data_IF_464575656917
#
_entry.id   IF_464575656917
#
_cell.length_a   1.000
_cell.length_b   1.000
_cell.length_c   1.000
_cell.angle_alpha   90.00
_cell.angle_beta   90.00
_cell.angle_gamma   90.00
#
_symmetry.space_group_name_H-M   'P 1'
#
loop_
_entity.id
_entity.type
_entity.pdbx_description
1 polymer ?
#
# COMPACT_ATOMS: atom_id res chain seq x y z
N UNK A 1 25.34 -12.26 13.23
CA UNK A 1 23.57 -12.83 13.77
C UNK A 1 23.83 -14.56 13.61
N UNK A 2 23.43 -14.89 14.74
CA UNK A 2 23.32 -16.03 15.45
C UNK A 2 22.64 -17.36 14.03
N UNK A 3 22.88 -18.67 13.57
CA UNK A 3 22.30 -19.25 12.93
C UNK A 3 21.29 -19.83 12.78
N UNK A 4 20.58 -19.96 14.17
CA UNK A 4 19.29 -19.72 14.40
C UNK A 4 18.49 -18.55 14.65
N UNK A 5 17.74 -18.05 14.20
CA UNK A 5 16.81 -17.05 14.47
C UNK A 5 15.43 -16.89 14.34
N UNK A 6 14.83 -16.28 14.97
CA UNK A 6 13.16 -15.72 14.83
C UNK A 6 12.48 -15.40 13.65
N UNK A 7 12.00 -16.47 13.10
CA UNK A 7 11.68 -16.18 11.65
C UNK A 7 9.72 -15.96 11.27
N UNK A 8 9.10 -16.30 12.68
CA UNK A 8 7.56 -16.30 12.34
C UNK A 8 7.38 -15.87 14.26
N UNK A 9 6.53 -14.90 14.37
CA UNK A 9 6.06 -14.63 15.40
C UNK A 9 4.42 -14.76 15.52
N UNK A 10 3.67 -15.43 16.61
CA UNK A 10 2.06 -15.23 16.91
C UNK A 10 1.75 -14.29 16.96
N UNK A 11 0.11 -14.20 17.05
CA UNK A 11 -0.67 -12.72 17.36
C UNK A 11 0.06 -12.09 19.19
N UNK A 12 0.16 -12.98 19.58
CA UNK A 12 0.71 -12.58 21.21
C UNK A 12 2.13 -11.88 21.32
N UNK A 13 2.69 -11.83 19.93
CA UNK A 13 4.40 -11.52 19.76
C UNK A 13 5.16 -12.83 20.15
N UNK A 14 4.97 -13.51 20.47
CA UNK A 14 5.70 -14.71 21.27
C UNK A 14 6.65 -15.39 19.31
N UNK A 15 7.83 -15.77 19.67
CA UNK A 15 8.18 -16.79 19.09
C UNK A 15 7.70 -18.00 18.63
N UNK A 16 7.13 -18.23 17.85
CA UNK A 16 6.43 -19.95 17.42
C UNK A 16 7.03 -20.68 16.09
N UNK A 17 8.08 -19.66 15.33
CA UNK A 17 8.92 -20.50 14.70
C UNK A 17 10.26 -20.20 14.37
N UNK A 18 11.71 -21.01 14.72
CA UNK A 18 12.36 -20.18 14.65
C UNK A 18 13.24 -21.24 13.10
N UNK A 19 14.08 -20.60 12.42
CA UNK A 19 15.00 -21.41 11.44
C UNK A 19 16.15 -20.94 10.78
N UNK A 20 16.50 -20.24 10.02
CA UNK A 20 18.18 -20.32 9.52
C UNK A 20 18.34 -18.89 8.87
N UNK A 21 19.10 -18.21 9.66
CA UNK A 21 19.16 -16.43 9.01
C UNK A 21 19.38 -16.62 7.40
N UNK A 22 19.58 -17.78 6.33
CA UNK A 22 19.37 -18.05 5.36
C UNK A 22 18.18 -17.76 4.89
N UNK A 23 16.95 -17.53 5.29
CA UNK A 23 16.02 -17.43 5.24
C UNK A 23 15.75 -15.98 4.97
N UNK A 24 16.42 -14.69 5.51
CA UNK A 24 16.00 -13.75 5.05
C UNK A 24 16.85 -13.24 3.79
N UNK A 25 17.41 -14.05 3.27
CA UNK A 25 17.36 -14.00 2.05
C UNK A 25 16.30 -14.16 0.88
N UNK A 26 15.24 -14.77 0.89
CA UNK A 26 14.16 -14.76 0.74
C UNK A 26 13.54 -13.44 0.25
N UNK A 27 13.26 -12.67 1.14
CA UNK A 27 13.01 -11.50 0.63
C UNK A 27 13.24 -10.80 -0.44
N UNK A 28 14.73 -10.35 -0.36
CA UNK A 28 15.31 -10.13 -1.92
C UNK A 28 14.92 -10.90 -3.07
N UNK A 29 15.30 -12.31 -3.14
CA UNK A 29 14.81 -13.33 -3.71
C UNK A 29 13.69 -13.17 -4.32
N UNK A 30 12.90 -12.73 -3.64
CA UNK A 30 11.42 -12.63 -4.07
C UNK A 30 11.41 -11.14 -4.50
N UNK A 31 12.00 -10.58 -4.31
CA UNK A 31 11.56 -8.58 -4.22
C UNK A 31 12.40 -8.36 -5.66
N UNK A 32 13.43 -8.89 -6.24
CA UNK A 32 14.08 -8.83 -7.39
C UNK A 32 13.21 -9.00 -8.67
N UNK A 33 12.35 -10.32 -8.75
CA UNK A 33 11.46 -10.04 -9.98
C UNK A 33 10.62 -9.21 -10.25
N UNK A 34 9.53 -8.87 -8.76
CA UNK A 34 8.78 -8.43 -8.52
C UNK A 34 8.92 -6.74 -9.30
N UNK A 35 10.04 -6.05 -8.90
CA UNK A 35 10.48 -5.07 -9.19
C UNK A 35 10.81 -4.89 -10.96
N UNK A 36 11.11 -6.12 -11.05
CA UNK A 36 11.66 -5.86 -12.62
C UNK A 36 10.25 -6.04 -13.05
N UNK A 37 9.35 -7.01 -12.74
CA UNK A 37 7.89 -7.03 -13.95
C UNK A 37 7.53 -5.35 -13.49
N UNK A 38 7.64 -4.89 -12.34
CA UNK A 38 7.30 -3.00 -12.15
C UNK A 38 7.64 -2.35 -13.31
N UNK A 39 8.89 -2.40 -13.59
CA UNK A 39 9.84 -1.99 -14.23
C UNK A 39 9.46 -2.00 -15.71
N UNK A 40 9.12 -3.26 -16.28
CA UNK A 40 8.80 -3.57 -17.45
C UNK A 40 7.64 -3.34 -17.46
N UNK A 41 6.55 -3.23 -16.52
CA UNK A 41 5.15 -2.67 -17.06
C UNK A 41 5.16 -0.93 -16.94
N UNK A 42 5.88 -0.77 -16.12
CA UNK A 42 5.95 0.65 -16.09
C UNK A 42 6.45 1.00 -17.69
N UNK A 43 7.41 0.82 -18.20
CA UNK A 43 8.27 1.37 -19.77
C UNK A 43 7.07 0.83 -20.92
N UNK A 44 6.45 -0.73 -20.42
CA UNK A 44 5.08 -0.81 -21.70
C UNK A 44 4.04 0.12 -21.48
N UNK A 45 4.02 0.71 -20.40
CA UNK A 45 2.10 1.47 -20.60
C UNK A 45 2.60 2.95 -20.88
N UNK A 46 4.36 3.30 -20.56
CA UNK A 46 5.05 4.37 -21.36
C UNK A 46 5.01 4.49 -22.51
N UNK A 47 4.93 3.58 -23.63
CA UNK A 47 4.69 4.02 -24.79
C UNK A 47 3.21 3.65 -25.20
N UNK A 48 2.21 3.34 -24.25
CA UNK A 48 0.67 3.36 -25.07
C UNK A 48 0.28 4.89 -24.28
N UNK A 49 0.54 5.25 -23.29
CA UNK A 49 -0.33 6.52 -22.54
C UNK A 49 0.71 7.84 -21.81
N UNK A 50 1.97 7.43 -22.22
CA UNK A 50 2.86 8.91 -22.62
C UNK A 50 3.58 8.97 -21.10
N UNK A 51 4.72 9.31 -21.04
CA UNK A 51 5.67 9.83 -19.81
C UNK A 51 5.25 9.81 -18.64
N UNK A 52 3.95 10.24 -18.63
CA UNK A 52 2.97 10.68 -17.15
C UNK A 52 3.03 9.43 -16.37
N UNK A 53 2.14 8.56 -17.11
CA UNK A 53 2.02 7.11 -16.49
C UNK A 53 3.41 6.31 -15.91
N UNK A 54 3.92 6.61 -16.80
CA UNK A 54 5.42 5.80 -16.42
C UNK A 54 6.04 6.71 -15.13
N UNK A 55 6.08 8.36 -14.73
CA UNK A 55 6.72 8.57 -14.14
C UNK A 55 6.06 8.07 -12.25
N UNK A 56 4.73 7.90 -12.15
CA UNK A 56 3.96 7.20 -11.31
C UNK A 56 3.96 5.95 -11.10
N UNK A 57 3.96 5.29 -11.88
CA UNK A 57 4.46 3.69 -11.90
C UNK A 57 6.17 3.87 -10.94
N UNK A 58 6.58 4.19 -11.47
CA UNK A 58 7.68 4.33 -10.93
C UNK A 58 7.93 4.70 -9.07
N UNK A 59 7.45 5.81 -8.83
CA UNK A 59 7.61 6.47 -8.18
C UNK A 59 6.33 5.54 -7.01
N UNK A 60 5.71 4.59 -7.45
CA UNK A 60 4.55 3.34 -6.81
C UNK A 60 5.84 2.36 -6.67
N UNK A 61 6.36 2.25 -7.44
CA UNK A 61 7.62 0.43 -7.50
C UNK A 61 9.07 1.40 -6.64
N UNK A 62 9.49 2.51 -6.59
CA UNK A 62 10.25 2.88 -5.30
C UNK A 62 9.61 2.94 -4.04
N UNK A 63 8.21 3.17 -3.87
CA UNK A 63 7.65 3.12 -2.59
C UNK A 63 7.15 1.34 -2.09
N UNK A 64 7.44 0.83 -3.09
CA UNK A 64 7.09 -0.63 -2.84
C UNK A 64 8.59 -1.38 -2.55
N UNK A 65 9.70 -0.70 -3.12
CA UNK A 65 10.82 -1.45 -2.61
C UNK A 65 11.10 -0.65 -1.21
N UNK A 66 10.84 0.16 -1.18
CA UNK A 66 11.23 0.70 0.24
C UNK A 66 10.82 0.16 1.64
N UNK A 67 9.19 0.01 1.08
CA UNK A 67 8.45 -0.73 2.03
C UNK A 67 8.61 -2.14 2.52
N UNK A 68 9.02 -3.41 1.04
CA UNK A 68 9.68 -4.45 1.40
C UNK A 68 11.01 -4.56 2.16
N UNK A 69 12.10 -3.54 1.74
CA UNK A 69 13.20 -3.32 2.26
C UNK A 69 12.89 -2.79 3.96
N UNK A 70 12.31 -2.12 4.12
CA UNK A 70 11.81 -1.14 5.58
C UNK A 70 11.26 -2.83 6.16
N UNK A 71 10.54 -3.69 5.96
CA UNK A 71 10.00 -4.80 6.63
C UNK A 71 11.05 -5.84 6.72
N UNK A 72 12.07 -6.18 5.94
CA UNK A 72 13.20 -6.77 5.80
C UNK A 72 13.97 -6.25 6.85
N UNK A 73 14.67 -5.24 6.72
CA UNK A 73 15.36 -4.64 8.10
C UNK A 73 14.54 -5.07 9.95
N UNK A 74 13.35 -4.74 9.48
CA UNK A 74 12.42 -4.49 10.83
C UNK A 74 12.68 -6.14 11.27
N UNK A 75 12.19 -7.15 10.69
CA UNK A 75 11.98 -8.25 10.85
C UNK A 75 13.67 -8.79 11.55
N UNK A 76 14.87 -8.46 10.57
CA UNK A 76 16.13 -8.86 10.76
C UNK A 76 16.74 -7.84 12.04
N UNK A 77 16.31 -6.69 12.45
CA UNK A 77 16.33 -6.41 13.67
C UNK A 77 15.88 -6.77 15.12
N UNK A 78 14.60 -7.35 14.64
CA UNK A 78 13.60 -8.20 15.79
C UNK A 78 14.59 -9.40 16.10
N UNK A 79 15.22 -10.09 15.14
CA UNK A 79 15.91 -11.23 15.14
C UNK A 79 17.22 -11.02 15.91
N UNK A 80 18.04 -9.70 15.75
CA UNK A 80 19.40 -9.63 16.52
C UNK A 80 18.91 -9.16 17.71
N UNK A 81 17.64 -8.22 18.10
CA UNK A 81 17.77 -7.75 19.83
C UNK A 81 17.14 -9.43 20.64
N UNK A 82 16.02 -10.06 19.40
CA UNK A 82 16.03 -11.40 20.45
C UNK A 82 17.00 -12.41 20.68
N UNK A 83 18.04 -12.17 19.75
CA UNK A 83 19.58 -12.94 19.82
C UNK A 83 20.13 -12.19 21.28
N UNK A 84 20.41 -10.95 21.37
CA UNK A 84 21.02 -10.00 22.59
C UNK A 84 20.19 -10.20 23.89
N UNK A 85 18.56 -10.79 24.28
CA UNK A 85 17.75 -10.77 24.99
C UNK A 85 17.98 -9.20 25.32
N UNK A 86 17.38 -8.13 24.54
CA UNK A 86 17.72 -6.92 24.29
C UNK A 86 15.56 -6.68 24.45
N UNK A 87 15.17 -6.38 25.42
CA UNK A 87 13.67 -6.17 25.92
C UNK A 87 13.06 -5.09 24.53
N UNK A 88 13.83 -4.59 23.45
CA UNK A 88 13.36 -3.25 22.30
C UNK A 88 12.28 -4.38 21.67
N UNK A 89 10.94 -3.91 21.86
CA UNK A 89 9.45 -4.67 21.18
C UNK A 89 9.08 -3.48 20.20
N UNK A 90 9.43 -2.95 19.04
CA UNK A 90 8.19 -2.54 18.35
C UNK A 90 7.63 -3.32 17.50
N UNK A 91 6.29 -3.10 17.99
CA UNK A 91 4.71 -3.88 17.27
C UNK A 91 5.18 -4.21 16.05
N UNK A 92 5.08 -5.19 15.43
CA UNK A 92 5.02 -5.48 14.07
C UNK A 92 3.75 -4.84 13.28
N UNK A 93 2.79 -4.79 14.22
CA UNK A 93 1.18 -4.52 13.63
C UNK A 93 1.90 -2.77 13.32
N UNK A 94 2.00 -1.97 14.44
CA UNK A 94 2.69 -0.58 14.27
C UNK A 94 3.07 0.26 13.01
N UNK A 95 3.97 -0.67 12.61
CA UNK A 95 5.17 -0.64 11.95
C UNK A 95 4.03 -0.46 10.71
N UNK A 96 3.44 -2.17 10.52
CA UNK A 96 3.02 -2.32 9.29
C UNK A 96 1.75 -0.87 8.98
N UNK A 97 0.88 -0.40 9.81
CA UNK A 97 -0.01 0.46 9.43
C UNK A 97 0.36 1.72 9.35
N UNK A 98 1.62 2.00 10.14
CA UNK A 98 2.54 3.38 9.59
C UNK A 98 2.90 3.06 7.94
N UNK A 99 3.59 1.95 7.53
CA UNK A 99 4.20 1.77 6.52
C UNK A 99 2.76 1.92 5.37
N UNK A 100 1.33 1.49 6.01
CA UNK A 100 0.52 1.41 5.05
C UNK A 100 -0.06 2.74 5.02
N UNK A 101 -0.11 3.59 6.31
CA UNK A 101 -0.66 4.86 6.21
C UNK A 101 0.33 5.80 5.38
N UNK A 102 1.51 5.76 4.97
CA UNK A 102 2.64 6.74 3.99
C UNK A 102 1.99 5.98 3.00
N UNK A 103 1.76 4.91 2.55
CA UNK A 103 1.74 4.24 1.40
C UNK A 103 0.01 5.29 0.74
N UNK A 104 -0.64 5.37 1.71
CA UNK A 104 -1.88 5.97 1.72
C UNK A 104 -1.51 7.63 1.04
N UNK A 105 -0.69 8.17 1.56
CA UNK A 105 -0.27 9.58 1.68
C UNK A 105 0.22 9.55 0.53
N UNK A 106 1.31 9.07 0.10
CA UNK A 106 1.68 9.13 -0.91
C UNK A 106 1.10 8.78 -2.12
N UNK A 107 0.08 7.72 -2.48
CA UNK A 107 -0.59 7.69 -3.32
C UNK A 107 -2.03 8.51 -3.63
N UNK A 108 -2.52 8.79 -2.61
CA UNK A 108 -3.48 10.15 -2.34
C UNK A 108 -3.13 11.13 -2.87
N UNK A 109 -2.31 11.95 -3.20
CA UNK A 109 -0.67 12.64 -3.59
C UNK A 109 -0.97 12.39 -5.36
N UNK A 110 -1.09 11.53 -5.22
CA UNK A 110 -0.37 10.82 -6.97
C UNK A 110 -1.65 10.73 -7.52
N UNK A 111 -3.20 10.15 -7.02
CA UNK A 111 -4.20 9.93 -7.91
C UNK A 111 -5.03 10.70 -8.53
N UNK A 112 -4.91 12.66 -8.22
CA UNK A 112 -5.18 13.60 -8.60
C UNK A 112 -5.01 13.73 -10.38
N UNK A 113 -3.61 13.49 -9.91
CA UNK A 113 -2.68 13.65 -11.41
C UNK A 113 -2.50 12.65 -12.30
N UNK A 114 -3.51 11.57 -12.18
CA UNK A 114 -3.88 10.30 -12.99
C UNK A 114 -4.53 10.54 -14.01
N UNK A 115 -3.92 10.68 -15.40
CA UNK A 115 -4.86 10.02 -16.93
C UNK A 115 -5.50 9.10 -16.47
N UNK A 116 -6.26 9.20 -17.50
CA UNK A 116 -7.17 7.44 -17.55
C UNK A 116 -5.85 6.68 -18.01
N UNK A 117 -5.76 5.18 -17.47
CA UNK A 117 -4.83 4.97 -17.85
C UNK A 117 -5.17 2.80 -17.36
N UNK A 118 -4.42 1.98 -17.78
CA UNK A 118 -4.80 0.79 -17.67
C UNK A 118 -4.69 -0.18 -16.19
N UNK A 119 -3.56 0.41 -15.85
CA UNK A 119 -2.73 -0.20 -14.28
C UNK A 119 -2.80 0.83 -13.08
N UNK A 120 -2.61 2.01 -12.77
CA UNK A 120 -2.66 2.78 -11.50
C UNK A 120 -4.41 3.74 -11.30
N UNK A 121 -4.67 3.57 -10.11
CA UNK A 121 -6.08 4.49 -9.89
C UNK A 121 -6.79 3.44 -9.24
N UNK A 122 -7.96 4.30 -8.80
CA UNK A 122 -9.46 3.20 -8.78
C UNK A 122 -10.10 3.00 -9.94
N UNK A 123 -9.82 1.55 -10.51
CA UNK A 123 -10.18 1.10 -11.47
C UNK A 123 -11.99 0.57 -11.79
N UNK A 124 -12.68 0.79 -11.83
CA UNK A 124 -13.88 0.52 -11.74
C UNK A 124 -14.70 1.04 -13.11
N UNK A 125 -15.41 -0.06 -13.77
CA UNK A 125 -16.29 -0.26 -14.91
C UNK A 125 -16.52 1.59 -14.98
N UNK A 126 -17.34 2.21 -13.86
CA UNK A 126 -17.72 3.27 -14.12
C UNK A 126 -16.67 4.54 -13.99
N UNK A 127 -15.43 4.47 -13.23
CA UNK A 127 -14.41 5.26 -13.28
C UNK A 127 -13.92 5.19 -14.84
N UNK A 128 -13.58 4.12 -15.36
CA UNK A 128 -13.31 3.50 -16.66
C UNK A 128 -14.02 4.19 -18.10
N UNK A 129 -15.37 4.92 -17.43
CA UNK A 129 -16.41 5.01 -18.50
C UNK A 129 -15.85 6.37 -19.01
N UNK A 130 -15.47 7.55 -18.85
CA UNK A 130 -15.22 8.71 -19.78
C UNK A 130 -13.86 8.79 -18.52
N UNK A 131 -13.48 10.24 -19.44
CA UNK A 131 -12.18 11.43 -18.57
C UNK A 131 -12.99 12.26 -17.77
N UNK A 132 -14.21 12.34 -17.31
CA UNK A 132 -14.70 13.24 -16.55
C UNK A 132 -15.17 12.84 -15.40
N UNK A 133 -15.47 11.51 -15.21
CA UNK A 133 -15.75 10.69 -14.38
C UNK A 133 -14.64 10.09 -13.78
N UNK A 134 -13.36 9.75 -14.44
CA UNK A 134 -11.99 9.10 -14.33
C UNK A 134 -11.73 10.24 -13.40
N UNK A 135 -11.69 11.65 -13.42
CA UNK A 135 -10.60 12.53 -12.66
C UNK A 135 -11.48 12.94 -11.53
N UNK A 136 -13.01 13.15 -11.71
CA UNK A 136 -13.72 13.46 -10.22
C UNK A 136 -13.37 12.44 -9.18
N UNK A 137 -13.88 10.95 -9.85
CA UNK A 137 -13.37 9.75 -9.08
C UNK A 137 -11.97 9.94 -8.66
N UNK A 138 -10.83 9.86 -9.54
CA UNK A 138 -9.12 9.92 -8.47
C UNK A 138 -9.00 10.73 -7.55
N UNK A 139 -9.49 12.00 -7.40
CA UNK A 139 -9.68 13.49 -6.80
C UNK A 139 -10.15 12.87 -5.69
N UNK A 140 -11.89 12.92 -5.55
CA UNK A 140 -11.95 12.22 -4.38
C UNK A 140 -10.93 11.08 -3.73
N UNK A 141 -11.02 10.55 -4.79
CA UNK A 141 -9.88 8.83 -3.80
C UNK A 141 -8.67 9.30 -3.30
N UNK A 142 -8.22 10.48 -4.05
CA UNK A 142 -6.90 10.67 -3.27
C UNK A 142 -6.92 11.36 -2.23
N UNK A 143 -7.96 12.89 -2.62
CA UNK A 143 -8.24 13.11 -0.94
C UNK A 143 -8.57 12.47 0.33
N UNK A 144 -9.21 11.14 0.22
CA UNK A 144 -9.99 10.38 0.87
C UNK A 144 -8.77 9.62 1.36
N UNK A 145 -8.16 8.96 0.35
CA UNK A 145 -6.77 8.14 0.34
C UNK A 145 -5.27 8.78 1.55
N UNK A 146 -5.40 9.83 1.61
CA UNK A 146 -4.81 10.83 2.23
C UNK A 146 -5.17 11.27 3.80
N UNK A 147 -6.65 11.19 3.71
CA UNK A 147 -6.96 11.55 5.34
C UNK A 147 -7.24 10.14 5.91
N UNK A 148 -7.17 8.94 5.39
CA UNK A 148 -7.25 7.49 5.64
C UNK A 148 -5.74 7.38 6.11
N UNK A 149 -4.71 7.39 5.20
CA UNK A 149 -3.27 7.64 6.00
C UNK A 149 -2.61 8.18 6.72
N UNK A 150 -3.28 9.11 6.98
CA UNK A 150 -3.37 10.05 8.54
C UNK A 150 -3.81 9.48 9.58
N UNK A 151 -5.20 9.08 9.47
CA UNK A 151 -6.08 8.37 10.64
C UNK A 151 -5.04 6.94 10.59
N UNK A 152 -5.01 6.04 9.93
CA UNK A 152 -3.75 5.50 10.25
C UNK A 152 -2.28 5.25 10.77
N UNK A 153 -1.93 6.47 10.78
CA UNK A 153 0.05 6.66 11.05
C UNK A 153 -0.97 7.15 12.60
N UNK A 154 -2.19 7.79 12.88
CA UNK A 154 -2.67 8.16 14.36
C UNK A 154 -2.78 7.04 14.76
N UNK A 155 -3.57 5.96 14.59
CA UNK A 155 -4.13 5.00 15.32
C UNK A 155 -3.03 3.81 16.08
N UNK A 156 -1.77 3.63 15.03
CA UNK A 156 -0.78 3.04 15.03
C UNK A 156 -0.16 3.44 16.76
N UNK A 157 -0.25 5.56 16.66
CA UNK A 157 0.78 5.95 18.05
C UNK A 157 -0.41 5.15 19.26
N UNK A 158 -1.89 4.93 19.22
CA UNK A 158 -2.44 4.97 20.70
C UNK A 158 -2.40 3.01 20.57
N UNK A 159 -3.08 2.46 19.40
CA UNK A 159 -3.50 0.71 19.31
C UNK A 159 -1.95 0.19 19.19
N UNK A 160 -2.07 -1.25 19.97
CA UNK A 160 -1.15 -2.12 19.64
C UNK A 160 -1.64 -3.30 19.36
N UNK A 161 -1.29 -4.75 19.00
CA UNK A 161 -1.00 -5.58 18.60
C UNK A 161 -1.81 -6.21 17.92
N UNK A 162 -3.04 -6.84 17.65
CA UNK A 162 -4.01 -7.28 16.74
C UNK A 162 -5.25 -6.36 16.65
N UNK A 163 -5.48 -5.36 18.13
CA UNK A 163 -6.21 -4.47 17.58
C UNK A 163 -6.08 -3.62 17.26
N UNK A 164 -4.93 -3.11 16.77
CA UNK A 164 -4.17 -1.97 15.42
C UNK A 164 -4.71 -2.93 14.00
N UNK A 165 -4.17 -4.23 13.77
CA UNK A 165 -4.53 -4.84 12.61
C UNK A 165 -5.64 -4.37 12.42
N UNK A 166 -6.87 -5.28 12.99
CA UNK A 166 -8.44 -4.88 12.85
C UNK A 166 -8.84 -3.68 12.67
N UNK A 167 -8.49 -2.98 13.36
CA UNK A 167 -8.94 -1.54 13.18
C UNK A 167 -8.41 -0.87 11.70
N UNK A 168 -7.20 -0.73 11.44
CA UNK A 168 -6.52 -0.75 9.83
C UNK A 168 -7.34 -1.47 8.76
N UNK A 169 -7.21 -2.90 9.40
CA UNK A 169 -8.50 -3.68 7.89
C UNK A 169 -9.58 -2.89 7.53
N UNK A 170 -10.35 -2.49 9.08
CA UNK A 170 -11.70 -2.17 8.58
C UNK A 170 -11.75 -0.62 8.15
N UNK A 171 -11.17 0.15 8.46
CA UNK A 171 -10.56 1.52 7.73
C UNK A 171 -10.72 1.72 6.19
N UNK A 172 -9.62 0.56 6.43
CA UNK A 172 -9.47 0.11 4.64
C UNK A 172 -10.33 -0.62 3.88
N UNK A 173 -11.24 -1.21 4.57
CA UNK A 173 -12.24 -1.96 3.77
C UNK A 173 -13.62 -0.82 3.64
N UNK A 174 -13.94 -0.07 5.01
CA UNK A 174 -14.76 0.99 4.59
C UNK A 174 -14.17 2.00 3.32
N UNK A 175 -13.38 2.25 3.23
CA UNK A 175 -12.62 3.27 2.35
C UNK A 175 -12.98 2.36 0.98
N UNK A 176 -12.49 1.52 0.89
CA UNK A 176 -12.86 0.37 -0.21
C UNK A 176 -14.27 0.56 -0.85
N UNK A 177 -15.06 0.73 -0.06
CA UNK A 177 -16.53 0.61 -0.15
C UNK A 177 -17.15 1.92 -0.42
N UNK A 178 -16.78 2.90 0.24
CA UNK A 178 -16.63 4.60 0.00
C UNK A 178 -16.38 5.31 -1.39
N UNK A 179 -15.19 4.22 -1.91
CA UNK A 179 -14.61 4.54 -3.28
C UNK A 179 -15.62 4.16 -4.32
N UNK A 180 -16.12 2.58 -4.05
CA UNK A 180 -16.89 2.15 -5.15
C UNK A 180 -18.01 2.69 -5.18
N UNK A 181 -18.40 3.04 -4.23
CA UNK A 181 -19.81 3.81 -3.86
C UNK A 181 -19.76 5.09 -4.82
N UNK A 182 -19.00 6.05 -4.25
CA UNK A 182 -18.61 6.85 -4.76
C UNK A 182 -17.83 7.47 -6.50
N UNK A 183 -17.63 6.49 -6.85
CA UNK A 183 -17.36 6.04 -8.62
C UNK A 183 -18.36 5.77 -9.33
N UNK A 184 -19.94 5.01 -8.54
CA UNK A 184 -20.61 4.79 -8.85
C UNK A 184 -21.57 6.00 -9.03
N UNK A 185 -21.62 6.49 -8.19
CA UNK A 185 -22.54 8.04 -7.79
C UNK A 185 -21.90 9.08 -9.04
N UNK A 186 -20.53 9.12 -9.30
CA UNK A 186 -20.33 10.52 -10.35
C UNK A 186 -20.53 10.07 -11.95
N UNK A 187 -20.69 8.56 -11.49
CA UNK A 187 -20.90 7.59 -13.60
C UNK A 187 -22.47 8.28 -13.54
N UNK A 188 -23.24 7.93 -13.07
CA UNK A 188 -24.60 8.20 -12.80
C UNK A 188 -25.04 9.83 -12.44
N UNK A 189 -24.60 10.30 -12.31
CA UNK A 189 -24.90 11.91 -12.52
C UNK A 189 -24.31 12.51 -13.62
N UNK A 190 -23.26 11.99 -14.27
CA UNK A 190 -22.52 12.26 -15.45
C UNK A 190 -23.49 11.78 -16.68
N UNK A 191 -24.12 10.70 -16.44
CA UNK A 191 -25.19 10.32 -17.73
C UNK A 191 -26.54 10.94 -17.38
N UNK A 192 -26.78 11.21 -16.35
CA UNK A 192 -28.09 12.32 -16.43
C UNK A 192 -28.03 13.55 -16.95
N UNK A 193 -26.38 13.98 -16.85
CA UNK A 193 -26.56 16.03 -17.11
C UNK A 193 -26.35 15.52 -18.80
N UNK A 194 -25.85 14.40 -19.16
CA UNK A 194 -25.67 14.15 -20.52
C UNK A 194 -27.19 13.64 -21.82
N UNK A 195 -27.81 13.44 -20.53
CA UNK A 195 -29.39 12.71 -21.26
C UNK A 195 -30.26 13.87 -20.98
N UNK A 196 -29.60 14.77 -20.75
CA UNK A 196 -30.65 16.53 -20.44
C UNK A 196 -30.64 17.58 -21.59
N UNK A 197 -29.26 17.11 -22.17
CA UNK A 197 -28.93 18.03 -23.24
C UNK A 197 -28.72 17.44 -24.72
#
# INVERSE_FOLDING_TARGET
MPDTVPLHYNFAGEVDRMGSKYEFLLMPIIALPVISAFILIAKRESKKNGKNSEKYLLLISIYTIVFFASLGFYFQYKALTYASQESVSVDPFKFISICIGIFHVVSGNIMPKLRRNSLIGIRTKWSMANDVVWQKTQRFMGISSVALGLILIVEAVFLSGIWNLFLMLILTAIWVIVCLKTSYKYYKEYNEENNLN
#
